data_IF_502061273403
#
_entry.id   IF_502061273403
#
_cell.length_a   1.000
_cell.length_b   1.000
_cell.length_c   1.000
_cell.angle_alpha   90.00
_cell.angle_beta   90.00
_cell.angle_gamma   90.00
#
_symmetry.space_group_name_H-M   'P 1'
#
loop_
_entity.id
_entity.type
_entity.pdbx_description
1 polymer ?
#
# COMPACT_ATOMS: atom_id res chain seq x y z
N UNK A 1 -13.30 6.63 1.92
CA UNK A 1 -13.30 6.66 1.17
C UNK A 1 -14.02 7.00 1.12
N UNK A 2 -14.06 7.32 0.56
CA UNK A 2 -14.78 7.66 -0.09
C UNK A 2 -15.86 8.25 -0.24
N UNK A 3 -16.03 8.58 -0.16
CA UNK A 3 -16.84 10.16 -0.13
C UNK A 3 -18.07 9.65 -0.83
N UNK A 4 -18.79 9.83 -0.31
CA UNK A 4 -19.81 10.24 -1.56
C UNK A 4 -20.37 9.21 -2.01
N UNK A 5 -20.20 7.92 -1.90
CA UNK A 5 -20.66 7.30 -2.67
C UNK A 5 -21.75 7.43 -3.25
N UNK A 6 -22.94 7.81 -2.97
CA UNK A 6 -23.93 7.89 -3.37
C UNK A 6 -24.24 8.95 -4.02
N UNK A 7 -23.08 9.76 -3.93
CA UNK A 7 -23.24 11.06 -5.32
C UNK A 7 -22.99 10.23 -6.52
N UNK A 8 -22.93 11.26 -7.33
CA UNK A 8 -22.23 10.44 -8.36
C UNK A 8 -21.59 11.45 -9.16
N UNK A 9 -21.38 12.51 -8.26
CA UNK A 9 -20.62 13.56 -8.89
C UNK A 9 -19.42 13.39 -9.14
N UNK A 10 -18.81 12.12 -8.77
CA UNK A 10 -17.45 11.81 -8.96
C UNK A 10 -16.69 12.18 -10.93
N UNK A 11 -15.67 12.41 -10.08
CA UNK A 11 -15.28 12.69 -11.86
C UNK A 11 -14.28 11.94 -11.82
N UNK A 12 -13.76 11.95 -13.35
CA UNK A 12 -13.04 10.89 -13.62
C UNK A 12 -11.54 11.28 -12.75
N UNK A 13 -10.94 12.17 -12.57
CA UNK A 13 -9.62 12.30 -11.86
C UNK A 13 -10.33 11.70 -10.48
N UNK A 14 -10.97 11.94 -9.72
CA UNK A 14 -11.44 11.69 -8.22
C UNK A 14 -11.37 10.26 -8.15
N UNK A 15 -12.00 9.53 -9.18
CA UNK A 15 -12.24 7.72 -9.37
C UNK A 15 -10.93 7.48 -9.74
N UNK A 16 -10.39 8.24 -10.48
CA UNK A 16 -8.21 7.47 -10.34
C UNK A 16 -8.08 7.64 -9.55
N UNK A 17 -7.81 8.45 -9.29
CA UNK A 17 -6.84 8.66 -7.62
C UNK A 17 -7.72 7.42 -6.45
N UNK A 18 -8.84 7.32 -6.57
CA UNK A 18 -9.55 6.42 -5.85
C UNK A 18 -8.63 5.50 -5.34
N UNK A 19 -9.12 4.53 -6.91
CA UNK A 19 -8.68 3.64 -7.43
C UNK A 19 -7.05 3.47 -6.92
N UNK A 20 -6.38 4.57 -7.24
CA UNK A 20 -4.92 4.31 -7.07
C UNK A 20 -4.85 4.46 -5.33
N UNK A 21 -5.56 4.92 -4.67
CA UNK A 21 -5.10 4.93 -3.08
C UNK A 21 -5.35 3.67 -2.94
N UNK A 22 -6.78 3.24 -3.01
CA UNK A 22 -7.34 1.37 -2.99
C UNK A 22 -5.99 0.63 -3.27
N UNK A 23 -5.43 0.41 -4.30
CA UNK A 23 -4.40 -0.36 -4.94
C UNK A 23 -3.30 -0.20 -4.17
N UNK A 24 -2.75 1.06 -3.91
CA UNK A 24 -1.66 1.04 -2.67
C UNK A 24 -1.85 0.07 -1.23
N UNK A 25 -3.03 0.67 -0.94
CA UNK A 25 -3.28 0.10 0.56
C UNK A 25 -3.35 -1.77 0.31
N UNK A 26 -3.97 -1.53 -0.39
CA UNK A 26 -3.73 -3.34 -0.70
C UNK A 26 -2.20 -3.65 -0.53
N UNK A 27 -1.69 -3.23 -1.51
CA UNK A 27 -0.18 -3.88 -1.56
C UNK A 27 0.01 -3.76 -0.27
N UNK A 28 -0.16 -2.81 0.52
CA UNK A 28 0.56 -2.81 2.35
C UNK A 28 -0.11 -3.43 2.80
N UNK A 29 -1.46 -3.71 3.16
CA UNK A 29 -1.73 -5.11 3.54
C UNK A 29 -1.40 -6.54 3.23
N UNK A 30 -1.33 -6.46 1.93
CA UNK A 30 -0.55 -8.19 1.19
C UNK A 30 0.65 -8.40 1.65
N UNK A 31 1.52 -7.17 1.52
CA UNK A 31 3.05 -7.01 1.45
C UNK A 31 3.17 -7.40 3.20
N UNK A 32 2.64 -7.09 3.83
CA UNK A 32 2.88 -6.62 5.53
C UNK A 32 2.28 -7.85 6.08
N UNK A 33 0.99 -8.72 5.44
CA UNK A 33 0.90 -10.27 5.75
C UNK A 33 2.09 -10.97 5.22
N UNK A 34 2.32 -10.68 4.79
CA UNK A 34 3.41 -11.58 4.26
C UNK A 34 5.13 -11.49 5.14
N UNK A 35 4.85 -10.51 5.47
CA UNK A 35 6.37 -9.97 6.25
C UNK A 35 5.83 -10.69 7.63
N UNK A 36 4.69 -10.65 8.22
CA UNK A 36 4.36 -11.20 9.32
C UNK A 36 4.57 -12.84 9.47
N UNK A 37 4.74 -13.54 8.24
CA UNK A 37 4.62 -14.54 8.19
C UNK A 37 5.88 -14.92 8.55
N UNK A 38 6.83 -14.28 7.86
CA UNK A 38 8.01 -14.51 8.14
C UNK A 38 8.95 -14.01 9.30
N UNK A 39 8.44 -12.77 9.64
CA UNK A 39 9.16 -12.91 11.21
C UNK A 39 8.33 -14.08 12.42
N UNK A 40 7.08 -14.02 12.00
CA UNK A 40 6.91 -14.89 13.11
C UNK A 40 7.26 -16.19 13.19
N UNK A 41 6.97 -16.85 11.82
CA UNK A 41 7.72 -18.00 11.82
C UNK A 41 9.20 -17.93 10.75
N UNK A 42 9.99 -17.80 11.90
CA UNK A 42 11.49 -18.32 10.85
C UNK A 42 11.70 -19.58 10.13
N UNK A 43 10.82 -20.54 11.57
CA UNK A 43 11.37 -21.84 11.42
C UNK A 43 10.90 -22.72 10.04
N UNK A 44 9.50 -22.04 10.44
CA UNK A 44 9.11 -23.01 9.02
C UNK A 44 9.28 -22.27 7.88
N UNK A 45 10.00 -21.12 7.96
CA UNK A 45 10.67 -21.36 6.45
C UNK A 45 11.81 -21.43 5.86
N UNK A 46 12.30 -21.91 7.51
CA UNK A 46 13.49 -22.49 6.83
C UNK A 46 15.14 -21.81 6.85
N UNK A 47 16.03 -22.20 7.15
CA UNK A 47 16.65 -21.65 6.94
C UNK A 47 17.01 -21.38 5.90
N UNK A 48 17.11 -20.40 4.85
CA UNK A 48 16.73 -19.68 3.96
C UNK A 48 18.07 -18.43 4.05
N UNK A 49 18.88 -18.47 3.29
CA UNK A 49 19.76 -17.24 2.79
C UNK A 49 18.83 -16.02 2.68
N UNK A 50 17.86 -16.71 1.84
CA UNK A 50 17.44 -15.13 0.90
C UNK A 50 16.30 -14.85 2.06
N UNK A 51 16.01 -15.39 3.06
CA UNK A 51 14.96 -14.75 4.16
C UNK A 51 15.22 -12.92 4.44
N UNK A 52 16.06 -12.50 4.76
CA UNK A 52 16.46 -11.34 4.98
C UNK A 52 15.91 -10.44 3.65
N UNK A 53 16.74 -11.10 2.68
CA UNK A 53 16.29 -10.39 1.10
C UNK A 53 15.00 -10.12 0.88
N UNK A 54 13.69 -11.35 0.95
CA UNK A 54 12.50 -11.35 0.95
C UNK A 54 11.91 -10.10 1.90
N UNK A 55 12.45 -10.00 3.00
CA UNK A 55 11.72 -9.48 4.45
C UNK A 55 12.26 -7.54 3.75
N UNK A 56 13.34 -7.49 3.55
CA UNK A 56 13.48 -6.23 2.09
C UNK A 56 12.69 -5.61 1.12
N UNK A 57 12.28 -7.37 0.27
CA UNK A 57 11.39 -6.89 -0.80
C UNK A 57 10.35 -6.64 -0.33
N UNK A 58 9.75 -6.70 0.98
CA UNK A 58 8.05 -6.64 1.41
C UNK A 58 8.25 -5.10 1.90
N UNK A 59 9.24 -4.90 2.56
CA UNK A 59 9.91 -3.39 3.49
C UNK A 59 9.53 -2.70 2.00
N UNK A 60 10.13 -2.71 1.13
CA UNK A 60 10.42 -1.84 -0.26
C UNK A 60 8.79 -1.88 -0.60
N UNK A 61 8.17 -2.66 -0.76
CA UNK A 61 6.53 -2.67 -1.35
C UNK A 61 6.07 -1.39 -0.46
N UNK A 62 6.01 -2.00 1.11
CA UNK A 62 5.31 -1.42 1.78
C UNK A 62 5.86 0.30 1.70
N UNK A 63 6.98 0.45 1.80
CA UNK A 63 7.43 1.72 2.01
C UNK A 63 7.40 2.90 0.81
N UNK A 64 7.25 1.91 -0.82
CA UNK A 64 6.64 2.73 -1.68
C UNK A 64 5.37 2.87 -1.86
N UNK A 65 4.84 2.12 -1.77
CA UNK A 65 3.25 2.34 -1.32
C UNK A 65 2.96 2.89 -0.81
N UNK A 66 3.36 3.48 0.50
CA UNK A 66 3.47 4.60 1.64
C UNK A 66 3.70 6.05 1.01
N UNK A 67 4.65 5.82 0.38
CA UNK A 67 4.89 7.14 -0.29
C UNK A 67 4.10 7.52 -1.28
N UNK A 68 3.84 6.55 -1.95
CA UNK A 68 2.76 6.58 -2.99
C UNK A 68 1.64 7.41 -2.56
N UNK A 69 1.05 7.20 -1.69
CA UNK A 69 0.06 7.89 -0.87
C UNK A 69 0.43 9.03 -0.88
N UNK A 70 1.15 9.36 0.10
CA UNK A 70 1.52 10.46 0.57
C UNK A 70 1.46 11.44 -0.72
N UNK A 71 2.29 11.25 -1.59
CA UNK A 71 2.35 12.14 -3.25
C UNK A 71 1.15 12.07 -3.66
N UNK A 72 0.63 11.09 -3.37
CA UNK A 72 -1.24 12.02 -3.84
C UNK A 72 -2.10 12.46 -3.42
N UNK A 73 -1.64 12.67 -1.83
CA UNK A 73 -2.10 13.72 -1.10
C UNK A 73 -1.66 14.97 -1.33
N UNK A 74 -0.24 15.19 -1.56
CA UNK A 74 0.23 16.03 -1.43
C UNK A 74 0.01 16.91 -3.04
N UNK A 75 0.06 16.06 -3.49
CA UNK A 75 -0.15 16.51 -5.13
C UNK A 75 -1.38 17.14 -5.77
N UNK A 76 -2.31 16.41 -5.54
CA UNK A 76 -3.64 16.37 -5.47
C UNK A 76 -4.93 16.28 -4.62
N UNK A 77 -4.63 15.99 -3.43
CA UNK A 77 -5.24 16.02 -2.60
C UNK A 77 -6.04 17.46 -2.31
N UNK A 78 -7.59 17.41 -2.08
CA UNK A 78 -8.15 18.63 -1.75
C UNK A 78 -7.71 19.53 -0.79
N UNK A 79 -7.67 19.12 0.53
CA UNK A 79 -6.88 19.95 1.01
C UNK A 79 -5.71 20.34 1.55
N UNK A 80 -5.09 20.19 0.38
CA UNK A 80 -4.08 20.53 0.03
C UNK A 80 -3.23 21.78 -0.05
N UNK A 81 -4.17 22.92 0.68
CA UNK A 81 -3.86 24.09 0.62
C UNK A 81 -2.55 24.21 1.54
#
# INVERSE_FOLDING_TARGET
>A
MSKAKGQITWGMREMFLDALHDKYKAQISDAKAKAIVYLDNPVAIGEHPQFTEELDKLINIISAAEENIKTIEKQFGENNE
#
